data_IF_050770737768
#
_entry.id   IF_050770737768
#
_cell.length_a   1.000
_cell.length_b   1.000
_cell.length_c   1.000
_cell.angle_alpha   90.00
_cell.angle_beta   90.00
_cell.angle_gamma   90.00
#
_symmetry.space_group_name_H-M   'P 1'
#
loop_
_entity.id
_entity.type
_entity.pdbx_description
1 polymer ?
#
# COMPACT_ATOMS: atom_id res chain seq x y z
N UNK A 1 16.84 12.77 -30.96
CA UNK A 1 16.01 10.68 -30.80
C UNK A 1 14.69 11.26 -29.88
N UNK A 2 15.52 11.28 -28.44
CA UNK A 2 14.83 11.46 -26.96
C UNK A 2 13.28 12.16 -27.40
N UNK A 3 13.36 14.08 -27.71
CA UNK A 3 12.58 14.77 -28.28
C UNK A 3 11.69 13.84 -29.41
N UNK A 4 12.11 13.49 -30.14
CA UNK A 4 11.24 12.77 -31.49
C UNK A 4 10.30 11.70 -30.75
N UNK A 5 10.65 10.93 -29.83
CA UNK A 5 9.96 9.96 -29.12
C UNK A 5 9.00 10.49 -27.79
N UNK A 6 9.30 11.52 -26.99
CA UNK A 6 8.74 12.03 -26.33
C UNK A 6 7.57 12.79 -27.13
N UNK A 7 7.90 13.70 -27.82
CA UNK A 7 6.96 14.80 -28.94
C UNK A 7 5.57 13.53 -29.64
N UNK A 8 5.93 12.27 -30.04
CA UNK A 8 5.39 11.53 -30.94
C UNK A 8 4.25 10.71 -29.41
N UNK A 9 4.82 10.64 -28.53
CA UNK A 9 4.32 9.52 -27.59
C UNK A 9 3.06 10.88 -27.21
N UNK A 10 3.49 11.93 -26.65
CA UNK A 10 2.89 13.07 -26.04
C UNK A 10 1.64 13.47 -27.07
N UNK A 11 1.76 13.36 -28.61
CA UNK A 11 0.85 13.83 -29.62
C UNK A 11 -0.27 12.43 -29.54
N UNK A 12 0.37 11.11 -29.06
CA UNK A 12 -0.27 10.13 -29.50
C UNK A 12 -0.13 9.20 -30.34
N UNK A 13 1.05 9.43 -31.44
CA UNK A 13 1.31 8.50 -32.41
C UNK A 13 1.47 7.03 -31.69
N UNK A 14 1.17 5.97 -32.83
CA UNK A 14 1.69 4.78 -32.73
C UNK A 14 3.25 4.19 -32.12
N UNK A 15 3.50 3.42 -31.36
CA UNK A 15 4.80 2.79 -31.29
C UNK A 15 5.57 2.57 -32.31
N UNK A 16 4.24 2.45 -33.22
CA UNK A 16 5.31 1.88 -34.93
C UNK A 16 5.84 2.83 -36.02
N UNK A 17 4.88 3.44 -35.59
CA UNK A 17 5.64 5.25 -36.34
C UNK A 17 6.63 5.95 -36.01
N UNK A 18 6.47 5.96 -34.29
CA UNK A 18 7.58 6.81 -34.01
C UNK A 18 9.20 5.67 -34.34
N UNK A 19 8.67 4.27 -34.20
CA UNK A 19 9.74 3.20 -34.51
C UNK A 19 10.36 3.13 -35.73
N UNK A 20 9.35 3.78 -36.96
CA UNK A 20 9.89 4.07 -38.04
C UNK A 20 10.64 5.24 -38.22
N UNK A 21 9.97 6.56 -37.79
CA UNK A 21 10.75 7.82 -38.10
C UNK A 21 12.03 8.27 -37.56
N UNK A 22 12.30 7.35 -36.54
CA UNK A 22 13.78 6.72 -36.08
C UNK A 22 14.56 5.92 -37.00
N UNK A 23 13.85 5.05 -38.04
CA UNK A 23 14.60 3.80 -38.92
C UNK A 23 14.70 2.65 -37.77
N UNK A 24 13.95 2.58 -37.00
CA UNK A 24 14.60 1.16 -35.75
C UNK A 24 13.43 0.27 -35.49
N UNK A 25 13.30 -0.69 -35.05
CA UNK A 25 12.36 -1.57 -34.52
C UNK A 25 12.25 -1.10 -33.37
N UNK A 26 11.00 -1.10 -32.71
CA UNK A 26 10.39 -0.62 -31.33
C UNK A 26 10.61 -1.27 -30.44
N UNK A 27 11.32 -2.37 -30.18
CA UNK A 27 12.03 -3.25 -29.06
C UNK A 27 13.69 -2.88 -28.88
N UNK A 28 13.89 -1.97 -29.82
CA UNK A 28 15.42 -1.29 -29.81
C UNK A 28 15.29 0.09 -28.90
N UNK A 29 14.64 0.61 -29.17
CA UNK A 29 13.91 2.01 -28.89
C UNK A 29 13.37 1.93 -27.52
N UNK A 30 12.47 0.93 -27.12
CA UNK A 30 12.39 0.55 -26.01
C UNK A 30 13.60 0.65 -25.11
N UNK A 31 14.26 -0.63 -25.60
CA UNK A 31 15.65 -0.97 -24.52
C UNK A 31 16.48 -0.09 -24.37
N UNK A 32 16.37 0.77 -25.30
CA UNK A 32 17.44 2.39 -25.33
C UNK A 32 16.80 3.47 -24.40
N UNK A 33 15.29 3.30 -24.37
CA UNK A 33 14.23 3.92 -23.11
C UNK A 33 14.74 4.13 -21.69
N UNK A 34 14.53 2.33 -21.81
CA UNK A 34 14.36 1.87 -20.20
C UNK A 34 15.92 1.95 -19.99
N UNK A 35 17.12 2.14 -21.01
CA UNK A 35 18.39 2.05 -20.04
C UNK A 35 18.59 3.69 -20.06
N UNK A 36 18.22 4.58 -20.81
CA UNK A 36 18.44 5.87 -20.50
C UNK A 36 17.57 7.54 -20.35
N UNK A 37 16.67 7.21 -20.46
CA UNK A 37 15.43 8.24 -20.43
C UNK A 37 14.36 7.61 -20.00
N UNK A 38 14.06 6.80 -18.81
CA UNK A 38 12.71 6.44 -18.56
C UNK A 38 11.43 7.10 -18.06
N UNK A 39 12.51 8.14 -17.25
CA UNK A 39 11.17 9.13 -16.69
C UNK A 39 10.92 10.46 -17.24
N UNK A 40 11.56 11.12 -18.13
CA UNK A 40 10.78 11.90 -19.65
C UNK A 40 10.03 11.24 -20.45
N UNK A 41 10.07 9.71 -20.78
CA UNK A 41 9.13 9.31 -21.47
C UNK A 41 7.77 8.59 -20.44
N UNK A 42 7.99 8.99 -19.49
CA UNK A 42 7.31 8.75 -18.11
C UNK A 42 6.29 9.97 -18.60
N UNK A 43 7.01 11.32 -18.29
CA UNK A 43 6.35 12.32 -18.50
C UNK A 43 5.90 12.75 -19.46
N UNK A 44 6.19 12.42 -21.26
CA UNK A 44 5.57 12.23 -22.13
C UNK A 44 4.00 11.11 -22.14
N UNK A 45 4.54 10.33 -21.83
CA UNK A 45 3.15 9.65 -21.30
C UNK A 45 1.87 10.54 -20.13
N UNK A 46 2.73 11.24 -19.25
CA UNK A 46 1.25 12.02 -18.52
C UNK A 46 0.56 12.74 -19.47
N UNK A 47 1.52 13.60 -20.31
CA UNK A 47 0.97 14.82 -21.00
C UNK A 47 0.05 13.99 -22.19
N UNK A 48 0.16 12.85 -22.59
CA UNK A 48 -0.53 12.16 -23.38
C UNK A 48 -1.75 12.10 -22.33
N UNK A 49 -1.61 11.67 -21.40
CA UNK A 49 -2.89 12.00 -20.87
C UNK A 49 -3.91 12.69 -20.58
N UNK A 50 -3.60 14.26 -20.48
CA UNK A 50 -4.01 15.52 -20.70
C UNK A 50 -5.25 15.17 -21.98
N UNK A 51 -4.71 14.98 -22.85
CA UNK A 51 -4.96 15.06 -24.41
C UNK A 51 -6.03 14.02 -24.43
N UNK A 52 -5.95 12.69 -24.11
CA UNK A 52 -7.38 11.45 -23.86
C UNK A 52 -7.97 12.28 -22.85
N UNK A 53 -7.95 12.93 -21.56
CA UNK A 53 -9.25 13.40 -21.05
C UNK A 53 -9.88 14.65 -21.84
N UNK A 54 -9.36 15.46 -22.55
CA UNK A 54 -9.53 16.52 -23.86
C UNK A 54 -10.55 15.68 -24.73
N UNK A 55 -10.35 14.85 -25.17
CA UNK A 55 -11.05 13.84 -26.67
C UNK A 55 -12.11 13.42 -25.69
N UNK A 56 -12.00 12.89 -24.75
CA UNK A 56 -13.22 12.08 -23.93
C UNK A 56 -14.02 13.55 -23.94
N UNK A 57 -14.01 14.70 -23.43
CA UNK A 57 -14.75 15.80 -23.37
C UNK A 57 -15.49 16.64 -24.61
N UNK A 58 -14.36 16.16 -25.76
CA UNK A 58 -15.19 16.61 -26.60
C UNK A 58 -16.40 15.23 -27.08
N UNK A 59 -15.74 14.18 -27.29
CA UNK A 59 -16.57 13.05 -27.58
C UNK A 59 -18.48 13.55 -26.65
N UNK A 60 -18.29 13.27 -25.49
CA UNK A 60 -19.09 13.58 -24.86
C UNK A 60 -20.09 14.84 -25.17
N UNK A 61 -19.67 15.87 -25.63
CA UNK A 61 -19.80 17.32 -26.39
C UNK A 61 -21.03 17.20 -27.37
N UNK A 62 -19.72 16.22 -28.21
CA UNK A 62 -20.63 16.09 -29.63
C UNK A 62 -21.58 14.87 -29.58
N UNK A 63 -22.27 13.74 -28.91
CA UNK A 63 -22.23 13.21 -28.61
C UNK A 63 -24.49 13.71 -29.18
N UNK A 64 -24.71 12.80 -30.05
CA UNK A 64 -25.86 12.99 -30.45
C UNK A 64 -26.98 11.50 -29.95
N UNK A 65 -28.49 11.90 -30.03
CA UNK A 65 -28.90 10.75 -29.18
C UNK A 65 -29.09 8.97 -30.26
N UNK A 66 -28.80 9.30 -31.12
CA UNK A 66 -28.57 8.08 -32.27
C UNK A 66 -27.02 7.78 -31.85
N UNK A 67 -26.22 8.42 -31.46
CA UNK A 67 -24.55 7.93 -31.01
C UNK A 67 -24.36 7.78 -29.40
N UNK A 68 -25.30 8.07 -28.67
CA UNK A 68 -25.23 8.49 -27.75
C UNK A 68 -24.39 7.14 -26.69
N UNK A 69 -24.67 5.81 -27.32
CA UNK A 69 -24.59 4.93 -26.76
C UNK A 69 -22.53 4.54 -26.91
N UNK A 70 -22.39 4.31 -28.14
CA UNK A 70 -20.98 4.65 -28.64
C UNK A 70 -20.50 5.86 -28.24
N UNK A 71 -20.43 6.64 -27.89
CA UNK A 71 -20.32 8.04 -27.95
C UNK A 71 -19.72 8.05 -26.30
N UNK A 72 -20.41 7.57 -25.16
CA UNK A 72 -20.14 6.85 -24.25
C UNK A 72 -19.06 6.45 -23.84
N UNK A 73 -19.11 4.89 -24.90
CA UNK A 73 -18.69 4.03 -24.73
C UNK A 73 -17.13 4.48 -25.00
N UNK A 74 -17.02 5.62 -25.87
CA UNK A 74 -15.72 6.21 -26.56
C UNK A 74 -14.84 7.04 -25.18
N UNK A 75 -15.81 7.66 -24.86
CA UNK A 75 -15.77 8.81 -23.66
C UNK A 75 -15.20 7.61 -22.77
N UNK A 76 -15.58 6.93 -22.10
CA UNK A 76 -15.14 6.09 -20.72
C UNK A 76 -14.10 5.34 -21.36
N UNK A 77 -13.45 5.05 -22.44
CA UNK A 77 -12.51 4.92 -23.06
C UNK A 77 -11.14 5.42 -22.77
N UNK A 78 -11.61 6.00 -23.22
CA UNK A 78 -10.45 7.79 -23.34
C UNK A 78 -10.04 7.87 -22.23
N UNK A 79 -11.11 8.10 -20.95
CA UNK A 79 -10.79 8.54 -19.41
C UNK A 79 -9.88 7.30 -18.89
N UNK A 80 -10.81 6.27 -19.10
CA UNK A 80 -9.97 4.49 -18.45
C UNK A 80 -8.39 5.03 -19.04
N UNK A 81 -8.17 4.81 -20.09
CA UNK A 81 -6.47 5.09 -20.31
C UNK A 81 -5.88 6.11 -19.83
N UNK A 82 -6.28 7.14 -19.90
CA UNK A 82 -5.94 8.40 -19.19
C UNK A 82 -5.44 8.32 -18.08
N UNK A 83 -6.46 7.57 -16.83
CA UNK A 83 -5.99 6.88 -15.60
C UNK A 83 -5.15 6.25 -15.47
N UNK A 84 -4.72 5.38 -16.81
CA UNK A 84 -3.87 3.99 -16.51
C UNK A 84 -2.03 5.12 -16.52
N UNK A 85 -2.33 6.08 -17.78
CA UNK A 85 -1.24 6.83 -18.14
C UNK A 85 -0.66 7.94 -17.23
N UNK A 86 -1.53 7.77 -15.97
CA UNK A 86 -1.20 8.77 -15.28
C UNK A 86 -2.50 8.48 -13.79
N UNK A 87 -1.94 7.45 -13.03
CA UNK A 87 -2.59 7.40 -11.84
C UNK A 87 -2.95 8.55 -11.06
N UNK A 88 -1.81 9.45 -10.46
CA UNK A 88 -1.65 10.03 -9.66
C UNK A 88 -2.69 11.45 -10.12
N UNK A 89 -3.11 11.81 -11.02
CA UNK A 89 -3.96 12.84 -11.06
C UNK A 89 -5.31 12.27 -11.56
N UNK A 90 -5.48 11.34 -13.05
CA UNK A 90 -6.26 10.41 -13.31
C UNK A 90 -6.97 9.06 -12.82
N UNK A 91 -6.24 8.95 -12.01
CA UNK A 91 -6.66 7.34 -11.41
C UNK A 91 -8.03 7.88 -10.52
N UNK A 92 -8.53 6.50 -10.36
CA UNK A 92 -9.53 6.39 -9.43
C UNK A 92 -9.15 6.02 -7.93
N UNK A 93 -9.72 7.02 -7.07
CA UNK A 93 -9.32 7.22 -5.81
C UNK A 93 -10.24 6.32 -4.84
N UNK A 94 -10.06 5.19 -4.61
CA UNK A 94 -11.49 3.87 -4.02
C UNK A 94 -10.23 4.76 -2.26
N UNK A 95 -11.20 5.36 -1.34
CA UNK A 95 -10.93 5.75 -0.20
C UNK A 95 -11.71 4.58 0.49
N UNK A 96 -10.75 3.46 0.98
CA UNK A 96 -11.02 2.69 1.64
C UNK A 96 -10.66 2.95 3.27
N UNK A 97 -12.38 2.92 3.67
CA UNK A 97 -12.25 3.87 4.96
C UNK A 97 -11.80 2.04 5.79
N UNK A 98 -10.49 1.86 6.48
CA UNK A 98 -10.48 0.94 7.37
C UNK A 98 -10.20 0.69 8.92
N UNK A 99 -11.74 0.42 8.82
CA UNK A 99 -12.20 1.07 10.39
C UNK A 99 -11.90 -0.69 11.13
N UNK A 100 -10.65 0.18 11.89
CA UNK A 100 -9.78 -0.83 13.25
C UNK A 100 -10.59 -1.04 14.47
N UNK A 101 -11.44 -2.07 13.90
CA UNK A 101 -12.16 -2.79 15.04
C UNK A 101 -11.42 -3.88 15.96
N UNK A 102 -10.57 -3.29 16.93
CA UNK A 102 -9.66 -3.77 17.94
C UNK A 102 -11.23 -4.88 19.25
N UNK A 103 -11.46 -5.95 18.88
CA UNK A 103 -11.53 -6.70 19.69
C UNK A 103 -10.78 -6.86 20.90
N UNK A 104 -11.33 -6.23 22.01
CA UNK A 104 -10.46 -7.00 23.12
C UNK A 104 -11.12 -8.61 23.67
N UNK A 105 -10.62 -9.22 24.29
CA UNK A 105 -10.92 -10.58 25.02
C UNK A 105 -10.70 -10.18 26.75
N UNK A 106 -11.78 -9.28 26.99
CA UNK A 106 -11.54 -8.89 28.33
C UNK A 106 -11.60 -9.90 29.11
N UNK A 107 -12.28 -11.20 29.03
CA UNK A 107 -11.95 -12.36 30.07
C UNK A 107 -10.82 -13.26 29.71
N UNK A 108 -10.27 -13.30 28.78
CA UNK A 108 -8.88 -13.66 28.64
C UNK A 108 -7.99 -12.78 29.80
N UNK A 109 -7.74 -11.41 29.03
CA UNK A 109 -7.12 -10.50 30.15
C UNK A 109 -7.16 -10.65 31.81
N UNK A 110 -8.32 -10.75 32.43
CA UNK A 110 -8.93 -11.04 33.43
C UNK A 110 -8.51 -12.51 34.20
N UNK A 111 -8.29 -13.65 33.43
CA UNK A 111 -7.99 -15.06 33.77
C UNK A 111 -6.27 -14.49 33.57
N UNK A 112 -5.55 -14.27 33.04
CA UNK A 112 -4.31 -14.46 33.18
C UNK A 112 -4.08 -12.51 34.69
N UNK A 113 -4.60 -12.00 35.08
CA UNK A 113 -4.74 -11.04 35.96
C UNK A 113 -4.68 -12.07 37.26
N UNK A 114 -5.69 -12.52 37.09
CA UNK A 114 -5.81 -13.47 38.01
C UNK A 114 -4.78 -14.80 38.64
N UNK A 115 -4.61 -15.64 37.36
CA UNK A 115 -3.20 -16.44 37.59
C UNK A 115 -1.78 -15.90 38.13
N UNK A 116 -1.50 -14.58 37.44
CA UNK A 116 -0.32 -13.72 38.40
C UNK A 116 -0.70 -13.33 39.71
N UNK A 117 -1.73 -13.03 40.58
CA UNK A 117 -2.07 -12.84 41.35
C UNK A 117 -1.96 -13.86 42.39
N UNK A 118 -2.08 -15.52 42.16
CA UNK A 118 -2.10 -16.80 42.87
C UNK A 118 -0.79 -17.15 42.55
N UNK A 119 0.37 -16.58 41.77
CA UNK A 119 1.75 -16.75 41.92
C UNK A 119 2.25 -16.01 43.15
N UNK A 120 1.98 -14.79 42.78
CA UNK A 120 2.40 -13.76 43.58
C UNK A 120 2.20 -14.37 45.19
N UNK A 121 1.14 -14.54 45.24
CA UNK A 121 0.27 -15.32 46.45
C UNK A 121 1.20 -16.43 46.71
N UNK A 122 1.82 -17.22 46.46
CA UNK A 122 2.10 -18.32 46.49
C UNK A 122 3.80 -18.01 47.10
N UNK A 123 4.18 -17.28 46.09
CA UNK A 123 5.44 -16.80 46.33
C UNK A 123 5.88 -15.81 47.92
N UNK A 124 5.05 -15.04 48.17
CA UNK A 124 4.42 -14.77 49.59
C UNK A 124 4.39 -15.56 50.74
N UNK A 125 3.94 -16.98 50.32
CA UNK A 125 3.63 -17.94 51.59
C UNK A 125 5.14 -18.42 51.54
N UNK A 126 5.51 -18.60 50.57
CA UNK A 126 6.91 -19.72 50.75
C UNK A 126 8.06 -19.00 51.45
N UNK A 127 7.95 -17.53 51.37
CA UNK A 127 9.31 -16.60 51.40
C UNK A 127 8.58 -16.56 53.19
N UNK A 128 7.69 -16.63 54.07
CA UNK A 128 7.24 -16.63 55.64
C UNK A 128 7.19 -18.18 55.65
N UNK A 129 6.95 -19.14 54.94
CA UNK A 129 7.49 -20.36 55.95
C UNK A 129 9.10 -20.30 56.03
N UNK A 130 10.24 -19.83 55.20
CA UNK A 130 10.99 -19.75 55.29
C UNK A 130 12.17 -18.93 56.20
N UNK A 131 11.46 -17.79 56.33
CA UNK A 131 11.45 -17.42 57.53
C UNK A 131 11.37 -17.15 59.28
N UNK A 132 10.17 -17.88 58.39
CA UNK A 132 9.72 -18.91 60.33
C UNK A 132 10.59 -20.02 60.51
N UNK A 133 10.88 -21.10 59.61
CA UNK A 133 11.92 -22.29 59.87
C UNK A 133 13.19 -21.83 60.52
N UNK A 134 13.89 -20.44 59.46
CA UNK A 134 15.60 -19.83 59.83
C UNK A 134 15.04 -19.78 61.54
N UNK A 135 14.15 -19.19 61.64
CA UNK A 135 13.83 -18.40 63.19
C UNK A 135 13.98 -19.63 64.16
N UNK A 136 12.99 -20.52 64.06
CA UNK A 136 12.72 -22.03 64.74
C UNK A 136 14.24 -22.28 65.04
N UNK A 137 14.66 -22.30 64.08
CA UNK A 137 16.37 -23.28 63.84
C UNK A 137 16.98 -22.76 64.95
N UNK A 138 17.08 -20.83 64.68
CA UNK A 138 18.14 -20.38 65.53
C UNK A 138 17.78 -20.60 66.93
N UNK A 139 16.32 -20.66 67.76
CA UNK A 139 15.93 -20.67 68.88
C UNK A 139 16.41 -21.72 69.33
N UNK A 140 16.29 -23.00 68.34
CA UNK A 140 16.71 -24.28 69.20
C UNK A 140 18.36 -24.79 69.43
N UNK A 141 19.58 -23.91 68.55
CA UNK A 141 20.65 -23.71 68.61
C UNK A 141 20.85 -22.89 69.67
N UNK A 142 20.25 -21.70 69.69
CA UNK A 142 20.79 -21.08 71.27
C UNK A 142 20.16 -21.99 72.76
N UNK A 143 19.70 -22.75 72.52
CA UNK A 143 19.22 -23.80 73.63
C UNK A 143 20.17 -24.62 74.01
N UNK A 144 21.00 -24.69 72.91
CA UNK A 144 21.78 -25.84 73.24
C UNK A 144 21.49 -27.46 72.46
N UNK A 145 20.22 -27.64 72.07
CA UNK A 145 19.95 -28.66 72.03
C UNK A 145 19.80 -28.76 70.28
N UNK A 146 20.90 -29.76 69.96
CA UNK A 146 21.16 -30.08 68.36
C UNK A 146 19.80 -31.32 68.27
N UNK A 147 19.28 -31.15 66.95
CA UNK A 147 18.16 -31.99 65.98
C UNK A 147 19.10 -32.67 65.15
#
# INVERSE_FOLDING_TARGET
MLEQITDGIAEGASHEDIACRLGLKWGIVRKWIEANCAEDVAAAYRARADLMVDQATKIAQMADAETLAVDKFQAEFWLKMAGKADRTKYGERTEVAVTNTHTFDIRGLLAQREARLAELSNETLEGECVTIATQVDKQYQDKGIEI
#
